data_IF_261926302424
#
_entry.id   IF_261926302424
#
_cell.length_a   1.000
_cell.length_b   1.000
_cell.length_c   1.000
_cell.angle_alpha   90.00
_cell.angle_beta   90.00
_cell.angle_gamma   90.00
#
_symmetry.space_group_name_H-M   'P 1'
#
loop_
_entity.id
_entity.type
_entity.pdbx_description
1 polymer ?
#
# COMPACT_ATOMS: atom_id res chain seq x y z
N UNK A 1 1.45 -10.46 -31.27
CA UNK A 1 1.08 -9.83 -30.39
C UNK A 1 1.49 -10.29 -29.32
N UNK A 2 2.71 -9.92 -27.99
CA UNK A 2 2.40 -10.22 -27.06
C UNK A 2 1.33 -10.95 -26.15
N UNK A 3 1.75 -11.63 -26.07
CA UNK A 3 0.62 -12.50 -24.74
C UNK A 3 0.26 -12.16 -23.41
N UNK A 4 -0.63 -11.67 -22.59
CA UNK A 4 -0.99 -11.20 -21.55
C UNK A 4 0.01 -12.13 -20.46
N UNK A 5 0.88 -13.00 -20.71
CA UNK A 5 1.66 -14.01 -19.72
C UNK A 5 3.10 -13.34 -20.05
N UNK A 6 3.33 -13.19 -21.31
CA UNK A 6 4.58 -12.63 -21.60
C UNK A 6 5.01 -11.11 -21.17
N UNK A 7 3.85 -10.32 -21.23
CA UNK A 7 4.02 -8.98 -20.51
C UNK A 7 3.95 -9.01 -19.48
N UNK A 8 3.24 -9.58 -18.88
CA UNK A 8 3.41 -9.83 -17.50
C UNK A 8 4.97 -10.21 -17.16
N UNK A 9 5.36 -11.48 -17.48
CA UNK A 9 6.74 -11.72 -17.28
C UNK A 9 8.09 -10.52 -17.58
N UNK A 10 7.94 -10.15 -18.97
CA UNK A 10 8.55 -8.68 -18.62
C UNK A 10 8.34 -7.82 -17.74
N UNK A 11 7.05 -7.43 -17.30
CA UNK A 11 6.87 -6.43 -16.38
C UNK A 11 7.96 -6.74 -14.87
N UNK A 12 7.64 -7.80 -14.49
CA UNK A 12 7.98 -8.69 -13.93
C UNK A 12 9.53 -8.58 -13.60
N UNK A 13 10.31 -8.82 -14.79
CA UNK A 13 11.53 -9.30 -14.87
C UNK A 13 12.08 -7.31 -14.75
N UNK A 14 11.40 -6.79 -15.37
CA UNK A 14 12.05 -5.13 -15.33
C UNK A 14 11.71 -4.29 -13.82
N UNK A 15 10.63 -5.09 -12.86
CA UNK A 15 10.73 -4.53 -11.76
C UNK A 15 11.52 -4.69 -10.55
N UNK A 16 11.71 -6.63 -11.15
CA UNK A 16 12.99 -7.03 -10.26
C UNK A 16 14.45 -7.39 -10.51
N UNK A 17 14.73 -6.30 -11.93
CA UNK A 17 15.98 -6.00 -12.35
C UNK A 17 16.62 -4.91 -11.70
N UNK A 18 17.75 -5.26 -11.18
CA UNK A 18 18.61 -4.42 -9.96
C UNK A 18 17.59 -3.89 -9.07
N UNK A 19 18.34 -3.28 -7.60
CA UNK A 19 17.84 -2.58 -6.65
C UNK A 19 16.56 -1.94 -6.99
N UNK A 20 16.33 -1.23 -5.40
CA UNK A 20 14.69 0.02 -5.77
C UNK A 20 15.41 0.93 -6.55
N UNK A 21 14.69 1.23 -7.66
CA UNK A 21 14.38 2.40 -8.42
C UNK A 21 15.64 2.15 -9.78
N UNK A 22 16.02 1.08 -9.96
CA UNK A 22 16.51 0.47 -10.92
C UNK A 22 15.25 0.45 -12.43
N UNK A 23 14.41 0.21 -12.20
CA UNK A 23 13.33 0.08 -13.13
C UNK A 23 13.00 1.63 -13.35
N UNK A 24 13.72 2.97 -13.29
CA UNK A 24 13.15 3.96 -13.50
C UNK A 24 13.86 4.28 -14.87
N UNK A 25 14.98 3.45 -15.22
CA UNK A 25 15.83 3.77 -16.75
C UNK A 25 14.73 2.83 -17.46
N UNK A 26 14.32 2.25 -17.67
CA UNK A 26 13.10 1.81 -18.30
C UNK A 26 11.22 2.18 -18.45
N UNK A 27 11.43 3.11 -17.42
CA UNK A 27 10.29 3.44 -17.21
C UNK A 27 9.47 4.11 -18.31
N UNK A 28 9.36 3.91 -19.35
CA UNK A 28 8.58 4.48 -21.17
C UNK A 28 7.89 2.59 -21.09
N UNK A 29 8.87 1.90 -21.03
CA UNK A 29 8.81 0.56 -21.48
C UNK A 29 7.96 -0.06 -20.35
N UNK A 30 8.16 0.45 -19.18
CA UNK A 30 7.15 -0.22 -17.63
C UNK A 30 5.58 0.18 -17.76
N UNK A 31 5.69 2.01 -18.55
CA UNK A 31 4.16 2.54 -19.01
C UNK A 31 3.29 1.79 -19.93
N UNK A 32 4.15 1.39 -20.63
CA UNK A 32 3.63 0.19 -22.81
C UNK A 32 2.99 -0.97 -21.68
N UNK A 33 4.07 -1.61 -21.07
CA UNK A 33 3.81 -2.85 -20.38
C UNK A 33 2.40 -2.57 -19.78
N UNK A 34 1.94 -2.32 -18.69
CA UNK A 34 1.22 -1.65 -17.26
C UNK A 34 -0.07 -1.11 -18.30
N UNK A 35 -0.27 -0.45 -19.40
CA UNK A 35 -0.93 -0.34 -19.89
C UNK A 35 -1.71 -1.41 -20.50
N UNK A 36 -0.90 -2.08 -21.10
CA UNK A 36 -1.24 -3.26 -21.45
C UNK A 36 -1.76 -4.59 -20.61
N UNK A 37 -1.30 -4.74 -19.73
CA UNK A 37 -1.74 -5.72 -18.82
C UNK A 37 -2.65 -5.09 -18.71
N UNK A 38 -3.23 -3.79 -18.13
CA UNK A 38 -5.01 -3.78 -17.46
C UNK A 38 -5.69 -4.08 -18.07
N UNK A 39 -5.19 -3.79 -19.69
CA UNK A 39 -6.21 -3.76 -20.74
C UNK A 39 -6.50 -5.67 -20.52
N UNK A 40 -5.36 -6.96 -20.59
CA UNK A 40 -5.93 -7.90 -21.18
C UNK A 40 -6.19 -8.66 -19.90
N UNK A 41 -5.87 -8.32 -18.76
CA UNK A 41 -6.40 -8.66 -17.35
C UNK A 41 -6.50 -8.09 -16.33
N UNK A 42 -7.86 -7.28 -16.74
CA UNK A 42 -8.78 -6.04 -15.42
C UNK A 42 -8.42 -6.84 -13.99
N UNK A 43 -8.11 -6.36 -12.85
CA UNK A 43 -8.77 -6.99 -12.31
C UNK A 43 -10.09 -6.77 -11.64
N UNK A 44 -10.37 -7.79 -10.59
CA UNK A 44 -11.80 -7.82 -10.06
C UNK A 44 -11.99 -7.94 -9.01
N UNK A 45 -11.64 -7.26 -7.67
CA UNK A 45 -12.26 -7.43 -6.03
C UNK A 45 -13.12 -7.81 -6.09
N UNK A 46 -14.40 -7.93 -6.55
CA UNK A 46 -15.81 -8.68 -6.58
C UNK A 46 -15.28 -10.02 -6.81
N UNK A 47 -13.98 -10.85 -7.42
CA UNK A 47 -13.95 -12.12 -7.04
C UNK A 47 -13.50 -12.65 -6.46
N UNK A 48 -14.32 -13.94 -5.91
CA UNK A 48 -13.74 -14.75 -5.24
C UNK A 48 -12.55 -14.92 -4.98
N UNK A 49 -11.95 -14.37 -3.63
CA UNK A 49 -10.93 -14.71 -3.08
C UNK A 49 -10.08 -13.29 -3.52
N UNK A 50 -10.21 -12.31 -4.24
CA UNK A 50 -9.27 -11.42 -4.62
C UNK A 50 -8.99 -10.54 -3.47
N UNK A 51 -9.95 -10.44 -2.73
CA UNK A 51 -9.50 -9.67 -1.21
C UNK A 51 -8.49 -10.31 -0.80
N UNK A 52 -8.75 -11.69 -0.33
CA UNK A 52 -7.37 -12.46 0.33
C UNK A 52 -6.10 -12.56 -0.45
N UNK A 53 -6.14 -12.00 -1.92
CA UNK A 53 -5.18 -11.67 -2.93
C UNK A 53 -4.54 -9.98 -2.18
N UNK A 54 -5.45 -9.22 -2.51
CA UNK A 54 -5.02 -7.94 -2.08
C UNK A 54 -4.60 -7.47 -0.90
N UNK A 55 -5.13 -8.82 0.37
CA UNK A 55 -4.15 -8.53 1.43
C UNK A 55 -3.00 -8.84 1.95
N UNK A 56 -2.04 -8.02 2.21
CA UNK A 56 -0.86 -8.19 2.54
C UNK A 56 0.34 -7.04 2.21
N UNK A 57 1.43 -7.48 2.50
CA UNK A 57 2.65 -6.70 2.16
C UNK A 57 2.93 -5.69 0.79
N UNK A 58 3.31 -5.05 0.22
CA UNK A 58 3.57 -5.03 -1.28
C UNK A 58 4.81 -3.49 -0.94
N UNK A 59 5.21 -3.73 -2.23
CA UNK A 59 6.73 -2.85 -2.10
C UNK A 59 6.58 -2.07 -3.16
N UNK A 60 6.34 -0.57 -3.34
CA UNK A 60 6.38 0.51 -4.38
C UNK A 60 7.62 -0.46 -5.19
N UNK A 61 7.47 -0.61 -6.18
CA UNK A 61 9.19 -0.84 -7.17
C UNK A 61 9.05 -0.06 -8.54
N UNK A 62 8.40 0.94 -9.12
CA UNK A 62 7.88 2.11 -9.89
C UNK A 62 6.90 2.77 -9.55
N UNK A 63 6.76 4.15 -9.80
CA UNK A 63 5.94 5.08 -9.70
C UNK A 63 5.54 6.12 -11.03
N UNK A 64 4.87 6.06 -11.46
CA UNK A 64 4.84 7.53 -12.70
C UNK A 64 5.37 8.98 -12.11
N UNK A 65 5.61 8.67 -10.74
CA UNK A 65 4.87 10.57 -10.28
C UNK A 65 6.47 10.99 -10.32
N UNK A 66 7.25 11.95 -10.30
CA UNK A 66 8.33 12.73 -9.71
C UNK A 66 8.30 12.99 -8.44
N UNK A 67 7.23 12.76 -7.33
CA UNK A 67 7.29 13.68 -6.11
C UNK A 67 8.20 12.74 -5.19
N UNK A 68 9.05 13.59 -4.57
CA UNK A 68 10.01 12.97 -3.83
C UNK A 68 9.37 11.43 -2.69
N UNK A 69 8.00 11.96 -1.73
CA UNK A 69 7.89 10.86 -1.22
C UNK A 69 7.21 9.69 -1.93
N UNK A 70 7.24 9.78 -2.93
CA UNK A 70 7.32 8.50 -3.89
C UNK A 70 8.21 7.88 -4.65
N UNK A 71 9.39 8.80 -4.53
CA UNK A 71 10.71 8.53 -4.69
C UNK A 71 11.03 7.32 -4.24
N UNK A 72 11.24 5.93 -5.47
CA UNK A 72 11.91 4.55 -5.11
C UNK A 72 13.77 4.68 -4.91
N UNK A 73 13.95 4.42 -3.99
CA UNK A 73 15.29 4.43 -4.12
C UNK A 73 15.99 2.92 -3.39
N UNK A 74 17.22 3.00 -3.18
CA UNK A 74 18.11 2.10 -3.09
C UNK A 74 17.90 1.73 -1.83
N UNK A 75 18.10 3.20 -0.92
CA UNK A 75 18.02 3.06 1.15
C UNK A 75 16.95 2.71 1.37
N UNK A 76 15.76 3.18 0.60
CA UNK A 76 14.05 2.67 1.18
C UNK A 76 13.61 1.79 0.61
N UNK A 77 13.07 1.12 1.89
CA UNK A 77 11.47 0.44 1.46
C UNK A 77 10.69 1.08 1.63
N UNK A 78 9.69 1.76 0.60
CA UNK A 78 8.55 1.73 0.49
C UNK A 78 7.35 0.73 0.49
N UNK A 79 6.70 0.45 1.23
CA UNK A 79 5.82 -0.50 1.64
C UNK A 79 3.77 -0.47 1.84
N UNK A 80 3.36 -0.60 1.50
CA UNK A 80 2.31 -0.30 1.17
C UNK A 80 1.40 -2.00 2.03
N UNK A 81 1.03 -1.63 3.20
CA UNK A 81 0.23 -2.71 4.11
C UNK A 81 -1.43 -2.86 3.54
N UNK A 82 -2.42 -3.46 2.83
CA UNK A 82 -3.16 -3.39 2.97
C UNK A 82 -3.90 -4.78 3.71
N UNK A 83 -5.17 -4.08 4.63
CA UNK A 83 -5.77 -5.41 5.23
C UNK A 83 -6.91 -5.26 5.29
N UNK A 84 -7.65 -5.51 4.06
CA UNK A 84 -9.32 -4.89 3.50
C UNK A 84 -10.49 -5.92 4.57
N UNK A 85 -9.23 -7.23 5.08
CA UNK A 85 -10.23 -7.33 6.01
C UNK A 85 -10.61 -6.89 7.28
N UNK A 86 -9.70 -6.23 7.79
CA UNK A 86 -9.85 -5.00 9.02
C UNK A 86 -10.11 -3.99 8.51
N UNK A 87 -10.34 -3.20 7.92
CA UNK A 87 -11.12 -1.89 6.96
C UNK A 87 -9.81 -1.13 7.13
N UNK A 88 -8.59 -1.37 7.13
CA UNK A 88 -6.95 -0.84 7.37
C UNK A 88 -6.02 -1.08 5.94
N UNK A 89 -5.36 0.31 6.35
CA UNK A 89 -4.18 0.06 5.08
C UNK A 89 -2.94 1.20 5.86
N UNK A 90 -1.71 1.15 5.39
CA UNK A 90 -0.64 1.91 6.20
C UNK A 90 0.61 1.86 4.92
N UNK A 91 0.87 3.14 4.67
CA UNK A 91 2.37 3.49 3.92
C UNK A 91 3.30 3.74 4.83
N UNK A 92 4.03 2.53 4.53
CA UNK A 92 5.22 2.67 5.80
C UNK A 92 6.66 2.47 5.09
N UNK A 93 7.24 3.83 5.16
CA UNK A 93 8.76 4.20 4.41
C UNK A 93 9.77 3.25 5.77
N UNK A 94 10.83 2.70 5.72
CA UNK A 94 11.92 2.35 6.13
C UNK A 94 13.02 1.96 5.96
N UNK A 95 14.26 1.92 6.42
CA UNK A 95 15.31 1.41 5.71
C UNK A 95 15.97 0.27 5.68
N UNK A 96 16.50 -0.15 4.62
CA UNK A 96 16.03 -1.73 4.20
C UNK A 96 17.40 -2.70 5.60
N UNK A 97 16.85 -4.06 5.88
CA UNK A 97 17.93 -5.09 6.67
C UNK A 97 18.24 -4.62 7.68
N UNK A 98 18.42 -5.35 8.21
CA UNK A 98 18.12 -5.88 10.22
C UNK A 98 18.08 -4.46 10.80
N UNK A 99 18.40 -3.20 10.54
CA UNK A 99 18.42 -1.99 11.36
C UNK A 99 17.08 -0.96 10.66
N UNK A 100 16.57 -1.58 9.99
CA UNK A 100 14.59 -1.29 9.03
C UNK A 100 13.71 -1.03 10.18
N UNK A 101 13.79 -1.76 11.27
CA UNK A 101 13.08 -1.70 12.37
C UNK A 101 12.91 -0.37 13.27
N UNK A 102 14.46 0.37 13.38
CA UNK A 102 14.94 1.51 13.64
C UNK A 102 14.40 2.77 13.88
N UNK A 103 13.75 3.17 12.80
CA UNK A 103 13.49 4.17 12.23
C UNK A 103 12.48 3.81 11.16
N UNK A 104 11.29 4.30 11.14
CA UNK A 104 10.08 4.21 9.73
C UNK A 104 9.17 5.52 9.83
N UNK A 105 8.87 5.88 8.80
CA UNK A 105 8.13 6.81 9.07
C UNK A 105 6.43 5.78 7.62
N UNK A 106 5.79 6.18 9.00
CA UNK A 106 4.05 5.23 8.84
C UNK A 106 3.02 6.26 8.83
N UNK A 107 2.43 6.02 7.48
CA UNK A 107 0.79 6.61 7.84
C UNK A 107 -0.46 5.32 7.42
N UNK A 108 -1.05 5.87 8.60
CA UNK A 108 -1.87 4.81 8.75
C UNK A 108 -3.67 5.72 8.08
N UNK A 109 -4.20 4.57 7.36
CA UNK A 109 -5.54 4.83 6.96
C UNK A 109 -6.39 3.85 6.91
N UNK A 110 -7.68 4.26 7.42
CA UNK A 110 -8.93 3.51 6.63
C UNK A 110 -9.25 2.99 5.56
N UNK A 111 -9.47 1.84 4.73
CA UNK A 111 -9.66 1.40 3.42
C UNK A 111 -11.33 0.50 3.28
N UNK A 112 -11.95 1.29 2.40
CA UNK A 112 -13.00 0.54 2.21
C UNK A 112 -12.86 0.02 0.62
N UNK A 113 -13.35 -1.28 0.12
CA UNK A 113 -13.46 -1.41 -1.34
C UNK A 113 -14.79 -1.15 -1.78
N UNK A 114 -15.16 -0.29 -2.70
CA UNK A 114 -15.95 0.25 -3.38
C UNK A 114 -16.20 0.04 -4.77
N UNK A 115 -15.88 -0.90 -5.65
CA UNK A 115 -15.85 -1.48 -6.69
C UNK A 115 -15.02 -2.19 -6.93
N UNK A 116 -15.25 -3.23 -7.90
CA UNK A 116 -14.59 -4.47 -8.59
C UNK A 116 -13.05 -3.96 -8.62
N UNK A 117 -12.14 -2.24 -8.81
CA UNK A 117 -11.44 -1.52 -8.62
C UNK A 117 -11.06 -0.66 -7.83
N UNK A 118 -11.52 -0.32 -7.00
CA UNK A 118 -11.78 0.82 -6.50
C UNK A 118 -11.55 1.01 -4.72
N UNK A 119 -10.20 1.27 -4.37
CA UNK A 119 -9.90 1.06 -3.19
C UNK A 119 -10.20 2.41 -2.49
N UNK A 120 -11.07 3.11 -1.66
CA UNK A 120 -11.24 4.44 -0.78
C UNK A 120 -9.99 3.96 0.48
N UNK A 121 -9.12 5.31 0.47
CA UNK A 121 -8.56 5.55 1.12
C UNK A 121 -8.31 6.93 2.09
N UNK A 122 -8.73 6.29 3.15
CA UNK A 122 -8.74 7.83 4.43
C UNK A 122 -7.81 7.73 5.55
N UNK A 123 -6.69 8.71 5.14
CA UNK A 123 -5.11 8.65 5.62
C UNK A 123 -6.07 9.13 7.31
N UNK A 124 -5.26 8.20 8.57
CA UNK A 124 -6.05 8.88 9.73
C UNK A 124 -4.86 9.32 10.93
N UNK A 125 -3.09 8.64 10.46
CA UNK A 125 -2.32 9.13 11.41
C UNK A 125 -1.54 8.85 10.41
N UNK A 126 -0.20 9.88 11.04
CA UNK A 126 1.33 9.84 10.39
C UNK A 126 2.26 10.27 11.41
N UNK A 127 3.33 9.62 10.99
CA UNK A 127 4.60 9.96 12.16
C UNK A 127 5.81 8.89 12.15
N UNK A 128 6.32 8.53 13.32
CA UNK A 128 7.62 8.18 13.63
C UNK A 128 6.88 6.66 14.20
N UNK A 129 7.49 5.63 13.07
CA UNK A 129 7.31 4.21 13.71
C UNK A 129 8.68 3.95 14.25
N UNK A 130 8.93 3.81 15.51
CA UNK A 130 10.74 2.74 15.80
C UNK A 130 10.49 1.33 15.97
N UNK A 131 11.56 1.31 17.28
CA UNK A 131 12.00 -0.10 17.22
C UNK A 131 10.90 -0.19 18.23
N UNK A 132 10.94 -2.43 18.22
CA UNK A 132 10.13 -2.93 19.05
C UNK A 132 10.94 -3.39 20.30
N UNK A 133 10.58 -3.30 21.60
CA UNK A 133 11.35 -3.65 22.87
C UNK A 133 10.38 -4.43 23.51
N UNK A 134 10.51 -5.78 23.30
CA UNK A 134 9.38 -6.85 23.38
C UNK A 134 7.88 -6.84 22.94
N UNK A 135 6.62 -6.35 23.81
CA UNK A 135 5.61 -6.38 23.23
C UNK A 135 6.03 -4.45 22.73
N UNK A 136 6.12 -3.66 23.65
CA UNK A 136 5.94 -2.13 23.26
C UNK A 136 6.42 -1.86 21.56
N UNK A 137 6.08 -1.57 21.26
CA UNK A 137 6.47 -0.41 19.69
C UNK A 137 6.51 1.19 20.18
N UNK A 138 7.91 1.30 20.14
CA UNK A 138 7.93 3.11 20.63
C UNK A 138 7.23 3.68 19.44
N UNK A 139 6.58 4.56 19.16
CA UNK A 139 5.86 5.53 18.11
C UNK A 139 5.00 6.69 18.39
N UNK A 140 5.11 7.57 17.32
CA UNK A 140 4.67 8.80 17.69
C UNK A 140 3.87 9.39 16.01
N UNK A 141 2.33 9.01 16.44
CA UNK A 141 1.70 9.16 15.41
C UNK A 141 0.43 9.98 15.86
N UNK A 142 0.85 11.22 14.77
CA UNK A 142 0.01 12.38 14.69
C UNK A 142 -1.65 12.17 13.63
N UNK A 143 -2.83 12.88 14.37
CA UNK A 143 -3.33 13.21 13.56
C UNK A 143 -2.96 13.41 11.93
N UNK A 144 -3.54 12.89 10.78
CA UNK A 144 -3.39 13.59 9.69
C UNK A 144 -4.66 14.45 9.22
N UNK A 145 -4.77 15.39 8.72
CA UNK A 145 -6.19 15.70 8.20
C UNK A 145 -5.76 15.67 6.65
N UNK A 146 -6.73 14.78 6.18
CA UNK A 146 -6.89 14.72 4.74
C UNK A 146 -8.21 15.62 4.17
N UNK A 147 -7.72 16.35 3.46
CA UNK A 147 -9.11 18.11 3.05
C UNK A 147 -9.94 16.93 1.73
N UNK A 148 -9.68 15.91 1.30
CA UNK A 148 -9.82 15.53 -0.18
C UNK A 148 -10.28 14.10 -0.10
N UNK A 149 -11.05 13.39 -0.25
CA UNK A 149 -11.24 12.27 -0.73
C UNK A 149 -9.46 11.73 -1.53
N UNK A 150 -9.21 10.43 -1.36
CA UNK A 150 -8.03 9.70 -1.85
C UNK A 150 -8.63 8.22 -2.28
N UNK A 151 -8.27 7.80 -3.41
CA UNK A 151 -8.58 6.48 -3.63
C UNK A 151 -7.05 5.78 -4.65
N UNK A 152 -7.30 4.55 -4.75
CA UNK A 152 -6.82 3.56 -5.37
C UNK A 152 -7.36 2.90 -5.98
N UNK A 153 -7.24 2.71 -7.59
CA UNK A 153 -8.37 2.22 -8.50
C UNK A 153 -6.90 0.52 -9.06
N UNK A 154 -7.23 -0.25 -8.21
CA UNK A 154 -6.41 -1.42 -7.77
C UNK A 154 -6.76 -2.31 -9.81
N UNK A 155 -5.70 -2.01 -11.01
CA UNK A 155 -5.97 -2.43 -12.30
C UNK A 155 -5.50 -3.70 -12.22
N UNK A 156 -4.70 -4.25 -11.58
CA UNK A 156 -3.83 -5.57 -12.13
C UNK A 156 -3.52 -6.14 -11.23
N UNK A 157 -4.39 -7.27 -10.51
CA UNK A 157 -3.44 -7.70 -9.31
C UNK A 157 -3.56 -9.90 -9.60
N UNK A 158 -2.68 -10.22 -8.56
CA UNK A 158 -2.04 -11.14 -8.86
C UNK A 158 -1.70 -11.29 -7.91
N UNK A 159 -0.72 -12.97 -7.24
CA UNK A 159 -0.09 -13.92 -6.01
C UNK A 159 1.15 -12.83 -6.17
N UNK A 160 1.53 -11.73 -6.85
CA UNK A 160 2.75 -11.07 -7.06
C UNK A 160 3.14 -10.03 -7.16
N UNK A 161 2.15 -9.67 -8.26
CA UNK A 161 2.31 -8.05 -8.84
C UNK A 161 0.77 -7.89 -8.97
N UNK A 162 1.12 -6.22 -8.16
CA UNK A 162 -0.36 -5.13 -8.09
C UNK A 162 -0.06 -3.95 -8.71
N UNK A 163 -0.87 -3.30 -9.52
CA UNK A 163 -0.78 -2.70 -10.01
C UNK A 163 -1.69 -1.36 -9.96
N UNK A 164 -1.66 -0.05 -9.56
CA UNK A 164 -2.93 0.77 -9.11
C UNK A 164 -2.76 2.11 -10.11
N UNK A 165 -3.55 2.98 -9.54
CA UNK A 165 -3.38 4.47 -10.19
C UNK A 165 -4.25 5.04 -8.95
N UNK A 166 -3.58 6.16 -8.78
CA UNK A 166 -3.70 7.10 -7.84
C UNK A 166 -4.96 7.66 -8.27
N UNK A 167 -5.37 8.88 -7.32
CA UNK A 167 -6.75 9.47 -8.09
C UNK A 167 -5.96 10.87 -8.79
N UNK A 168 -4.39 10.96 -9.13
CA UNK A 168 -4.08 12.11 -9.90
C UNK A 168 -3.68 11.45 -11.19
N UNK A 169 -3.66 10.40 -11.18
CA UNK A 169 -3.33 9.33 -12.12
C UNK A 169 -1.99 8.55 -12.36
N UNK A 170 -1.40 8.62 -11.40
CA UNK A 170 -0.43 8.63 -11.05
C UNK A 170 -0.22 6.87 -10.98
N UNK A 171 0.67 6.42 -11.58
CA UNK A 171 1.13 4.76 -11.52
C UNK A 171 1.58 4.20 -11.05
N UNK A 172 1.13 3.03 -10.15
CA UNK A 172 2.16 2.25 -8.86
C UNK A 172 2.56 1.19 -9.41
N UNK A 173 3.77 0.59 -9.43
CA UNK A 173 3.42 -0.91 -9.91
C UNK A 173 4.31 -1.67 -8.53
N UNK A 174 3.55 -2.38 -7.88
CA UNK A 174 4.32 -2.99 -6.65
C UNK A 174 4.45 -4.69 -6.54
N UNK A 175 5.65 -4.98 -6.07
CA UNK A 175 5.33 -6.46 -5.49
C UNK A 175 5.64 -6.99 -4.71
N UNK A 176 4.80 -8.23 -4.21
CA UNK A 176 4.43 -8.68 -2.96
C UNK A 176 5.52 -9.30 -2.12
N UNK A 177 5.87 -8.51 -0.75
CA UNK A 177 6.16 -9.31 0.18
C UNK A 177 5.98 -10.43 0.91
N UNK A 178 6.40 -11.36 0.65
CA UNK A 178 5.70 -12.38 1.42
C UNK A 178 6.51 -12.69 2.76
N UNK A 179 7.77 -12.42 3.08
CA UNK A 179 8.48 -12.63 3.64
C UNK A 179 8.33 -11.56 4.81
N UNK A 180 7.48 -10.62 4.99
CA UNK A 180 6.64 -9.17 5.46
C UNK A 180 5.28 -10.00 6.31
N UNK A 181 4.89 -9.92 7.28
CA UNK A 181 3.42 -9.97 8.28
C UNK A 181 3.04 -8.48 8.41
N UNK A 182 1.46 -8.48 7.87
CA UNK A 182 0.59 -7.72 8.54
C UNK A 182 0.74 -7.28 9.63
N UNK A 183 0.15 -8.67 11.00
CA UNK A 183 0.29 -8.76 12.04
C UNK A 183 1.38 -8.07 12.58
N UNK A 184 2.82 -8.28 11.69
CA UNK A 184 4.16 -8.07 12.56
C UNK A 184 4.06 -6.46 12.81
N UNK A 185 3.31 -5.67 11.58
CA UNK A 185 3.74 -4.52 10.99
C UNK A 185 2.82 -3.78 11.38
N UNK A 186 1.53 -3.56 11.03
CA UNK A 186 0.51 -2.71 11.70
C UNK A 186 0.33 -2.93 12.96
N UNK A 187 0.66 -1.39 13.66
CA UNK A 187 0.44 -0.65 14.67
C UNK A 187 -1.03 -1.63 15.63
N UNK A 188 -1.07 -2.06 16.58
CA UNK A 188 -2.47 -2.48 17.39
C UNK A 188 -3.14 -0.67 17.23
N UNK A 189 -4.43 -0.85 17.28
CA UNK A 189 -4.95 0.66 17.30
C UNK A 189 -5.61 0.78 18.99
N UNK A 190 -5.26 1.56 19.66
CA UNK A 190 -5.12 2.08 20.84
C UNK A 190 -6.69 1.89 21.26
N UNK A 191 -7.67 1.48 21.81
CA UNK A 191 -8.74 1.32 22.03
C UNK A 191 -9.54 2.56 22.57
N UNK A 192 -10.53 2.69 22.00
CA UNK A 192 -11.05 4.30 21.58
C UNK A 192 -11.23 4.22 23.13
N UNK A 193 -11.16 5.21 23.74
CA UNK A 193 -12.24 5.64 25.15
C UNK A 193 -13.81 5.53 24.84
N UNK A 194 -14.22 4.38 25.17
CA UNK A 194 -15.89 4.23 25.16
C UNK A 194 -16.19 5.97 25.67
N UNK A 195 -16.96 6.30 24.46
CA UNK A 195 -17.78 7.29 24.82
C UNK A 195 -18.66 6.95 25.19
N UNK A 196 -19.07 8.03 27.01
CA UNK A 196 -19.80 7.30 27.75
C UNK A 196 -21.16 7.29 27.18
N UNK A 197 -21.89 5.79 27.13
CA UNK A 197 -23.43 5.94 27.08
C UNK A 197 -24.21 7.57 27.15
N UNK A 198 -24.86 7.86 26.81
CA UNK A 198 -25.71 8.84 27.13
C UNK A 198 -26.59 8.39 28.39
N UNK A 199 -26.80 8.96 29.37
CA UNK A 199 -27.76 9.04 30.02
C UNK A 199 -29.14 9.42 30.35
N UNK A 200 -29.87 9.09 30.39
CA UNK A 200 -31.33 9.71 30.19
C UNK A 200 -31.31 10.70 31.10
N UNK A 201 -31.79 11.85 30.19
CA UNK A 201 -32.27 12.77 30.54
C UNK A 201 -33.04 13.12 31.47
N UNK A 202 -32.74 13.61 32.49
CA UNK A 202 -34.08 14.22 34.03
C UNK A 202 -34.95 14.93 32.92
N UNK A 203 -35.90 14.04 33.35
CA UNK A 203 -37.61 14.40 33.33
C UNK A 203 -37.82 15.73 34.03
N UNK A 204 -38.16 17.05 33.48
CA UNK A 204 -38.84 18.18 34.11
C UNK A 204 -40.32 18.59 33.52
#
# INVERSE_FOLDING_TARGET
MPTPTSTREELLALLREGGRGAANRQAERLRELFVALERAMPADLSAPGALEQLEGVWELRWSSSSQPYLAVGPWIENLQLLAPSLGRGMNLLRLPGPLGPVAGIAVEAAIKVESSQRVQVRFQRGGWLGPRLGDIRLQLLRRVQQPFPAWLDITVLDDELRLCRGNAGTLFALLRRPDLSITTLLPETPAQPETPADGPAPEA
#
